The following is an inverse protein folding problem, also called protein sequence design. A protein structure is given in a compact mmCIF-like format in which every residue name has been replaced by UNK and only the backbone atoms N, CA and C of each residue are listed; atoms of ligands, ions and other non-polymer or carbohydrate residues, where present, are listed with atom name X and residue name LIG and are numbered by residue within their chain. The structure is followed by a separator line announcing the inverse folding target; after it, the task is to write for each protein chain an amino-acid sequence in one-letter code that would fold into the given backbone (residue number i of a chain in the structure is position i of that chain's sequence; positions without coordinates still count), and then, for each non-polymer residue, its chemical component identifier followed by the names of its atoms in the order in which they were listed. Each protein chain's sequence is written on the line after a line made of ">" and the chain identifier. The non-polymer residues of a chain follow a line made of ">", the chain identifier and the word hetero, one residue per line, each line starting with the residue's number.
data_IF_744717498917
#
_entry.id   IF_744717498917
#
_cell.length_a   1.000
_cell.length_b   1.000
_cell.length_c   1.000
_cell.angle_alpha   90.00
_cell.angle_beta   90.00
_cell.angle_gamma   90.00
#
_symmetry.space_group_name_H-M   'P 1'
#
loop_
_entity.id
_entity.type
_entity.pdbx_description
1 polymer ?
#
# COMPACT_ATOMS: atom_id res chain seq x y z
N UNK A 1 -2.55 -8.36 -19.19
CA UNK A 1 -3.85 -8.58 -18.25
C UNK A 1 -3.82 -6.93 -17.38
N UNK A 2 -4.91 -6.37 -17.82
CA UNK A 2 -4.64 -4.76 -17.27
C UNK A 2 -5.56 -4.98 -16.18
N UNK A 3 -5.50 -4.04 -14.64
CA UNK A 3 -6.13 -3.69 -14.14
C UNK A 3 -7.38 -3.18 -14.79
N UNK A 4 -8.46 -3.74 -14.50
CA UNK A 4 -9.73 -2.67 -14.30
C UNK A 4 -10.28 -1.27 -13.81
N UNK A 5 -10.11 0.24 -14.85
CA UNK A 5 -10.58 1.67 -14.49
C UNK A 5 -12.50 1.64 -14.29
N UNK A 6 -12.69 1.95 -13.23
CA UNK A 6 -14.33 2.21 -12.81
C UNK A 6 -13.81 4.15 -13.36
N UNK A 7 -14.85 4.65 -14.09
CA UNK A 7 -15.03 6.24 -14.51
C UNK A 7 -16.50 6.14 -12.89
N UNK A 8 -16.02 6.48 -11.33
CA UNK A 8 -16.96 6.97 -10.54
C UNK A 8 -17.51 8.07 -10.79
N UNK A 9 -16.74 9.06 -11.48
CA UNK A 9 -17.87 10.84 -11.44
C UNK A 9 -19.36 10.85 -11.28
N UNK A 10 -20.31 10.18 -11.80
CA UNK A 10 -21.52 10.31 -11.41
C UNK A 10 -22.15 9.23 -10.37
N UNK A 11 -21.44 9.12 -9.80
CA UNK A 11 -21.41 8.55 -7.42
C UNK A 11 -19.72 9.02 -6.90
N UNK A 12 -19.71 9.90 -7.12
CA UNK A 12 -18.72 10.71 -6.65
C UNK A 12 -18.80 11.48 -5.46
N UNK A 13 -18.09 11.49 -4.23
CA UNK A 13 -18.51 11.69 -3.14
C UNK A 13 -19.01 13.33 -3.21
N UNK A 14 -18.59 14.12 -4.09
CA UNK A 14 -19.89 15.26 -3.93
C UNK A 14 -21.42 15.31 -4.47
N UNK A 15 -21.54 14.11 -5.03
CA UNK A 15 -22.39 13.89 -5.26
C UNK A 15 -23.87 13.52 -5.24
N UNK A 16 -25.10 14.03 -5.21
CA UNK A 16 -26.09 13.63 -4.13
C UNK A 16 -27.28 13.25 -4.67
N UNK A 17 -27.62 13.61 -5.99
CA UNK A 17 -28.94 12.97 -6.98
C UNK A 17 -28.19 12.70 -8.08
N UNK A 18 -28.07 11.20 -7.75
CA UNK A 18 -27.45 10.18 -8.54
C UNK A 18 -28.87 9.37 -8.91
N UNK A 19 -29.13 8.89 -10.22
CA UNK A 19 -30.14 8.80 -11.10
C UNK A 19 -29.52 7.00 -11.35
N UNK A 20 -30.87 6.38 -11.14
CA UNK A 20 -30.83 5.14 -11.54
C UNK A 20 -30.28 4.82 -12.50
N UNK A 21 -30.63 5.17 -13.37
CA UNK A 21 -29.33 4.31 -14.49
C UNK A 21 -27.82 4.50 -14.63
N UNK A 22 -27.69 5.42 -13.81
CA UNK A 22 -26.35 6.03 -13.60
C UNK A 22 -25.72 4.66 -12.56
N UNK A 23 -26.20 4.41 -11.33
CA UNK A 23 -25.98 3.41 -10.46
C UNK A 23 -25.76 1.95 -11.37
N UNK A 24 -27.30 1.68 -12.20
CA UNK A 24 -27.02 0.19 -12.97
C UNK A 24 -26.10 0.21 -13.46
N UNK A 25 -25.63 0.90 -14.17
CA UNK A 25 -24.07 1.21 -15.33
C UNK A 25 -23.02 1.09 -14.32
N UNK A 26 -22.81 1.64 -13.10
CA UNK A 26 -21.59 1.51 -12.31
C UNK A 26 -21.87 0.20 -11.77
N UNK A 27 -22.96 -0.29 -11.15
CA UNK A 27 -22.88 -1.61 -10.48
C UNK A 27 -22.48 -2.70 -11.54
N UNK A 28 -22.78 -2.73 -12.83
CA UNK A 28 -22.38 -3.50 -13.93
C UNK A 28 -20.93 -3.43 -14.20
N UNK A 29 -20.20 -2.34 -14.42
CA UNK A 29 -18.87 -2.28 -14.39
C UNK A 29 -18.21 -2.83 -13.21
N UNK A 30 -18.43 -2.56 -11.82
CA UNK A 30 -17.64 -3.20 -10.57
C UNK A 30 -17.85 -4.53 -10.87
N UNK A 31 -19.23 -5.07 -10.75
CA UNK A 31 -19.34 -6.35 -10.74
C UNK A 31 -18.95 -7.37 -11.93
N UNK A 32 -18.27 -6.44 -13.02
CA UNK A 32 -17.26 -7.02 -13.92
C UNK A 32 -15.85 -7.74 -13.94
N UNK A 33 -15.65 -6.22 -12.71
CA UNK A 33 -13.83 -5.97 -12.84
C UNK A 33 -14.06 -7.07 -11.38
N UNK A 34 -14.95 -7.23 -10.40
CA UNK A 34 -14.13 -7.73 -9.62
C UNK A 34 -14.51 -9.43 -9.58
N UNK A 35 -15.52 -10.00 -10.49
CA UNK A 35 -15.68 -10.82 -11.18
C UNK A 35 -14.57 -11.64 -11.97
N UNK A 36 -14.04 -11.00 -12.64
CA UNK A 36 -12.84 -11.59 -13.85
C UNK A 36 -11.45 -10.91 -13.27
N UNK A 37 -10.92 -10.21 -12.44
CA UNK A 37 -9.92 -9.55 -11.50
C UNK A 37 -9.81 -9.47 -10.50
N UNK A 38 -10.97 -9.49 -9.82
CA UNK A 38 -10.78 -9.51 -8.31
C UNK A 38 -10.00 -8.02 -7.91
N UNK A 39 -9.79 -6.90 -8.64
CA UNK A 39 -9.10 -5.62 -8.39
C UNK A 39 -9.93 -4.72 -9.52
N UNK A 40 -9.84 -3.28 -8.96
CA UNK A 40 -10.38 -2.33 -9.77
C UNK A 40 -9.50 -0.89 -9.13
N UNK A 41 -9.43 -0.24 -10.29
CA UNK A 41 -9.51 0.93 -9.72
C UNK A 41 -10.40 1.82 -10.06
N UNK A 42 -10.17 2.63 -9.20
CA UNK A 42 -11.91 4.03 -9.03
C UNK A 42 -11.02 5.52 -9.51
N UNK A 43 -11.85 6.03 -10.54
CA UNK A 43 -11.40 7.34 -11.28
C UNK A 43 -12.44 8.12 -10.58
N UNK A 44 -11.76 9.41 -10.44
CA UNK A 44 -13.08 10.57 -10.08
C UNK A 44 -13.90 10.38 -9.07
N UNK A 45 -13.57 9.30 -8.25
CA UNK A 45 -14.38 9.44 -6.55
C UNK A 45 -14.46 10.61 -6.31
N UNK A 46 -14.12 11.58 -6.17
CA UNK A 46 -14.27 13.30 -5.39
C UNK A 46 -12.93 12.73 -4.30
N UNK A 47 -12.17 11.89 -4.40
CA UNK A 47 -11.07 12.17 -3.37
C UNK A 47 -9.49 13.31 -3.70
N UNK A 48 -9.63 14.27 -3.43
CA UNK A 48 -8.64 15.31 -4.36
C UNK A 48 -7.39 14.80 -3.51
N UNK A 49 -6.28 14.90 -4.64
CA UNK A 49 -5.00 14.87 -4.17
C UNK A 49 -4.09 15.28 -2.27
N UNK A 50 -4.88 16.46 -2.06
CA UNK A 50 -4.62 17.28 -0.98
C UNK A 50 -5.50 16.35 0.06
N UNK A 51 -6.54 15.59 0.26
CA UNK A 51 -7.28 15.07 1.40
C UNK A 51 -6.80 13.33 1.27
N UNK A 52 -5.79 13.54 0.26
CA UNK A 52 -5.04 11.73 0.18
C UNK A 52 -4.00 11.56 1.68
N UNK A 53 -3.72 13.34 2.05
CA UNK A 53 -2.76 13.52 3.12
C UNK A 53 -2.84 14.11 4.43
N UNK A 54 -3.20 13.40 5.63
CA UNK A 54 -3.06 14.41 6.67
C UNK A 54 -2.85 15.88 6.82
N UNK A 55 -1.71 16.22 6.26
CA UNK A 55 -1.30 17.46 5.88
C UNK A 55 0.17 17.76 4.75
N UNK A 56 0.37 18.56 4.18
CA UNK A 56 0.70 18.80 3.48
C UNK A 56 2.73 18.24 4.00
N UNK A 57 3.21 18.69 5.51
CA UNK A 57 4.03 18.57 6.10
C UNK A 57 3.85 17.25 6.51
N UNK A 58 3.19 16.54 6.82
CA UNK A 58 3.20 14.79 6.59
C UNK A 58 4.03 13.71 5.59
N UNK A 59 3.16 14.36 4.52
CA UNK A 59 3.70 14.04 3.16
C UNK A 59 5.06 14.16 2.92
N UNK A 60 5.71 15.07 3.09
CA UNK A 60 7.37 15.73 3.04
C UNK A 60 7.81 15.29 4.07
N UNK A 61 7.24 14.61 5.35
CA UNK A 61 8.24 13.82 6.57
C UNK A 61 7.91 12.27 6.15
N UNK A 62 6.79 11.79 5.40
CA UNK A 62 6.70 10.32 4.66
C UNK A 62 7.91 10.41 3.58
N UNK A 63 7.92 11.14 2.74
CA UNK A 63 8.84 10.81 1.73
C UNK A 63 10.39 11.08 2.10
N UNK A 64 10.70 11.73 2.84
CA UNK A 64 12.02 11.98 3.74
C UNK A 64 11.98 10.46 4.22
N UNK A 65 11.49 10.18 5.41
CA UNK A 65 11.42 8.84 6.38
C UNK A 65 11.81 7.46 4.80
N UNK A 66 10.87 7.53 3.67
CA UNK A 66 11.03 6.47 3.08
C UNK A 66 12.23 6.50 2.52
N UNK A 67 12.83 7.79 1.87
CA UNK A 67 14.25 7.59 1.81
C UNK A 67 15.85 7.28 2.42
N UNK A 68 14.90 7.45 3.50
CA UNK A 68 16.11 6.59 5.02
C UNK A 68 15.66 5.50 4.57
N UNK A 69 14.72 5.01 4.64
CA UNK A 69 14.54 3.25 5.03
C UNK A 69 15.12 2.64 3.46
N UNK A 70 15.04 3.38 1.99
CA UNK A 70 15.68 3.10 1.16
C UNK A 70 17.74 2.90 1.50
N UNK A 71 17.76 3.69 1.99
CA UNK A 71 19.36 3.71 2.25
C UNK A 71 19.58 2.80 2.96
N UNK A 72 18.88 3.10 4.14
CA UNK A 72 18.84 1.68 5.33
C UNK A 72 18.95 -0.03 4.76
N UNK A 73 18.06 0.08 4.02
CA UNK A 73 17.75 -1.46 3.41
C UNK A 73 18.72 -1.66 2.52
N UNK A 74 19.10 -0.87 1.54
CA UNK A 74 20.24 -1.30 0.72
C UNK A 74 21.80 -1.27 0.95
N UNK A 75 21.95 -0.90 2.54
CA UNK A 75 23.26 -1.27 3.53
C UNK A 75 22.74 -2.57 4.14
N UNK A 76 21.87 -2.67 4.58
CA UNK A 76 21.45 -4.29 5.10
C UNK A 76 21.73 -5.05 3.96
N UNK A 77 21.20 -4.81 2.75
CA UNK A 77 21.55 -5.82 1.72
C UNK A 77 23.00 -6.20 1.17
N UNK A 78 23.49 -5.11 1.42
CA UNK A 78 24.67 -5.33 1.02
C UNK A 78 25.71 -6.04 2.05
N UNK A 79 25.74 -5.91 3.41
CA UNK A 79 25.90 -6.64 4.19
C UNK A 79 25.24 -7.98 4.55
N UNK A 80 24.48 -8.63 4.16
CA UNK A 80 24.04 -9.68 3.46
C UNK A 80 24.34 -10.47 2.59
N UNK A 81 24.76 -9.62 1.35
CA UNK A 81 25.04 -10.10 0.16
C UNK A 81 26.89 -11.05 0.62
N UNK A 82 27.64 -9.70 1.19
CA UNK A 82 29.25 -10.15 2.10
C UNK A 82 29.26 -11.40 2.85
N UNK A 83 27.81 -11.13 3.91
CA UNK A 83 28.11 -13.10 4.64
C UNK A 83 27.35 -13.90 4.04
N UNK A 84 26.87 -13.52 2.91
CA UNK A 84 27.12 -15.13 2.00
C UNK A 84 27.82 -15.64 0.93
N UNK A 85 29.16 -14.36 1.11
CA UNK A 85 30.21 -14.65 0.30
C UNK A 85 30.01 -14.30 -1.31
N UNK A 86 29.16 -13.36 -1.88
CA UNK A 86 28.85 -12.96 -2.87
C UNK A 86 29.15 -11.85 -3.04
N UNK A 87 29.19 -11.36 -4.48
CA UNK A 87 29.66 -9.65 -5.17
C UNK A 87 28.83 -8.69 -3.83
N UNK A 88 29.38 -7.96 -3.03
CA UNK A 88 28.51 -7.01 -2.06
C UNK A 88 27.64 -6.33 -3.12
N UNK A 89 26.98 -5.53 -4.20
CA UNK A 89 26.51 -5.27 -4.61
C UNK A 89 25.31 -6.02 -5.38
N UNK A 90 25.77 -7.31 -5.64
CA UNK A 90 24.66 -8.12 -6.14
C UNK A 90 22.95 -7.86 -5.82
N UNK A 91 23.01 -7.62 -4.49
CA UNK A 91 21.18 -7.39 -4.10
C UNK A 91 21.56 -5.45 -4.30
N UNK A 92 22.25 -4.96 -4.64
CA UNK A 92 21.64 -3.59 -4.53
C UNK A 92 21.60 -3.22 -6.14
N UNK A 93 22.03 -4.04 -7.06
CA UNK A 93 21.67 -4.07 -8.44
C UNK A 93 20.65 -4.48 -8.30
N UNK A 94 20.04 -5.61 -7.65
CA UNK A 94 18.76 -6.11 -7.70
C UNK A 94 17.17 -5.09 -7.38
N UNK A 95 18.01 -4.78 -6.64
CA UNK A 95 16.92 -3.32 -6.04
C UNK A 95 17.38 -1.77 -6.79
N UNK A 96 18.09 -1.86 -7.85
CA UNK A 96 17.88 -0.36 -7.91
C UNK A 96 17.15 0.79 -8.20
N UNK A 97 15.74 0.26 -8.41
CA UNK A 97 15.01 0.84 -9.02
C UNK A 97 13.81 0.74 -7.56
N UNK A 98 14.26 0.95 -6.65
CA UNK A 98 13.61 1.53 -5.41
C UNK A 98 13.56 2.62 -5.58
N UNK A 99 12.27 3.50 -5.92
CA UNK A 99 11.47 4.53 -5.82
C UNK A 99 10.96 5.18 -7.23
N UNK A 100 11.04 3.79 -8.22
CA UNK A 100 10.81 4.22 -9.58
C UNK A 100 9.20 3.40 -9.88
N UNK A 101 8.28 3.71 -10.52
CA UNK A 101 7.22 3.42 -11.20
C UNK A 101 7.48 2.01 -11.28
N UNK A 102 8.55 1.02 -12.14
CA UNK A 102 8.99 0.01 -12.19
C UNK A 102 9.31 -1.29 -10.91
N UNK A 103 9.01 -0.03 -9.60
CA UNK A 103 9.77 -0.84 -8.52
C UNK A 103 8.25 -1.13 -7.45
N UNK A 104 8.09 -2.08 -6.51
CA UNK A 104 6.63 -1.91 -5.72
C UNK A 104 6.79 -1.96 -3.93
N UNK A 105 8.38 -1.34 -4.21
CA UNK A 105 8.41 -1.22 -2.43
C UNK A 105 7.63 0.12 -2.17
N UNK A 106 7.08 -0.38 -0.83
CA UNK A 106 5.80 -0.08 -0.44
C UNK A 106 6.40 0.45 1.16
N UNK A 107 5.72 1.77 1.75
CA UNK A 107 6.24 2.38 2.88
C UNK A 107 4.37 2.07 3.51
N UNK A 108 4.44 1.75 4.75
CA UNK A 108 3.15 1.39 5.51
C UNK A 108 3.35 2.23 6.96
N UNK A 109 2.04 3.26 6.99
CA UNK A 109 1.93 3.75 8.08
C UNK A 109 0.64 2.77 8.85
N UNK A 110 0.35 1.98 9.79
CA UNK A 110 -0.36 1.52 10.36
C UNK A 110 -0.78 1.50 11.75
N UNK A 111 -1.79 1.82 12.02
CA UNK A 111 -2.52 1.99 13.21
C UNK A 111 -3.70 1.00 14.09
N UNK A 112 -3.34 0.21 14.88
CA UNK A 112 -4.16 -0.89 15.49
C UNK A 112 -4.83 -0.40 16.58
N UNK A 113 -6.08 -0.62 16.13
CA UNK A 113 -7.21 0.41 17.49
C UNK A 113 -6.67 -0.74 18.73
N UNK A 114 -6.61 -0.28 19.61
CA UNK A 114 -7.00 -1.48 20.92
C UNK A 114 -8.45 -1.92 20.95
N UNK A 115 -7.93 -3.54 21.31
CA UNK A 115 -9.21 -4.84 21.57
C UNK A 115 -9.91 -4.20 22.72
N UNK A 116 -11.18 -4.08 23.09
CA UNK A 116 -11.45 -3.44 24.48
C UNK A 116 -11.67 -5.21 25.67
N UNK A 117 -12.17 -6.02 24.15
CA UNK A 117 -13.03 -7.68 24.71
C UNK A 117 -12.32 -8.33 23.40
N UNK A 118 -11.45 -9.47 23.61
CA UNK A 118 -11.56 -9.79 22.56
C UNK A 118 -11.83 -11.89 22.75
N UNK A 119 -12.17 -11.98 21.73
CA UNK A 119 -13.10 -13.68 22.05
C UNK A 119 -11.73 -14.84 22.32
N UNK A 120 -11.66 -15.71 22.97
CA UNK A 120 -10.61 -16.25 23.04
C UNK A 120 -10.50 -17.28 21.72
N UNK A 121 -9.42 -17.17 21.39
CA UNK A 121 -8.71 -17.69 19.60
C UNK A 121 -9.02 -17.08 18.40
N UNK A 122 -9.26 -15.48 19.10
CA UNK A 122 -9.57 -14.17 18.25
C UNK A 122 -8.07 -14.19 17.54
N UNK A 123 -8.55 -14.35 16.35
CA UNK A 123 -7.43 -13.70 15.26
C UNK A 123 -7.86 -12.19 15.18
N UNK A 124 -6.42 -11.42 14.85
CA UNK A 124 -6.46 -10.11 13.61
C UNK A 124 -6.11 -10.08 12.53
N UNK A 125 -4.62 -10.17 12.33
CA UNK A 125 -4.00 -10.72 11.11
C UNK A 125 -3.71 -11.90 11.46
N UNK A 126 -4.09 -12.62 10.41
CA UNK A 126 -3.59 -13.86 10.15
C UNK A 126 -1.96 -14.74 9.55
N UNK A 127 -1.76 -15.62 10.14
CA UNK A 127 -0.25 -15.65 9.98
C UNK A 127 -0.05 -15.84 8.52
N UNK A 128 1.08 -15.16 8.23
CA UNK A 128 1.40 -14.67 6.38
C UNK A 128 3.25 -14.40 6.68
N UNK A 129 3.50 -14.45 5.33
CA UNK A 129 4.47 -14.25 4.69
C UNK A 129 4.84 -12.94 4.45
N UNK A 130 6.00 -11.72 4.01
CA UNK A 130 5.98 -10.50 3.82
C UNK A 130 6.26 -10.39 2.23
N UNK A 131 5.62 -9.82 1.26
CA UNK A 131 6.10 -9.65 -0.06
C UNK A 131 7.64 -9.05 -0.19
N UNK A 132 8.56 -9.45 -0.79
CA UNK A 132 9.65 -9.23 -1.18
C UNK A 132 10.90 -9.76 -0.47
N UNK A 133 11.91 -8.60 -0.14
CA UNK A 133 13.05 -9.22 0.18
C UNK A 133 13.69 -8.96 1.35
N UNK A 134 13.06 -7.90 2.06
CA UNK A 134 13.19 -7.33 3.84
C UNK A 134 12.01 -6.42 4.08
N UNK A 135 11.64 -6.05 5.18
CA UNK A 135 10.84 -5.38 5.63
C UNK A 135 11.36 -4.88 7.16
N UNK A 136 11.78 -3.09 7.06
CA UNK A 136 12.18 -2.69 7.87
C UNK A 136 10.98 -2.30 9.08
N UNK A 137 10.83 -2.84 10.16
CA UNK A 137 9.30 -2.57 11.01
C UNK A 137 9.93 -1.87 12.23
N UNK A 138 9.01 -0.53 11.92
CA UNK A 138 9.44 0.81 13.21
C UNK A 138 8.26 0.95 13.97
N UNK A 139 8.39 0.19 15.70
CA UNK A 139 7.14 0.15 16.37
C UNK A 139 7.05 0.81 17.82
N UNK A 140 6.45 1.12 18.45
CA UNK A 140 7.10 1.35 20.11
C UNK A 140 7.16 0.62 20.84
N UNK A 141 6.99 0.98 22.21
CA UNK A 141 7.50 -0.24 23.03
C UNK A 141 6.37 -1.35 23.31
N UNK A 142 5.16 -1.98 22.44
CA UNK A 142 4.53 -2.39 22.70
C UNK A 142 4.07 -3.35 22.12
N UNK A 143 5.32 -3.50 21.05
CA UNK A 143 5.06 -4.96 19.53
C UNK A 143 3.79 -5.08 18.82
N UNK A 144 3.96 -6.04 18.21
CA UNK A 144 3.02 -6.13 17.27
C UNK A 144 1.67 -7.02 18.12
N UNK A 145 0.86 -6.55 18.57
CA UNK A 145 -0.04 -7.00 18.68
C UNK A 145 -1.40 -6.95 18.42
#
# INVERSE_FOLDING_TARGET
>A
MSIPVVDFRSYSLGEKDVRADQLQELSGELKQAFTEIGFVFLQNSGITPEEKWPSADFLEIHRSFFQRCKELSLRVLRVMALSLGLDPDVFIRAHALIGTDENKTTLRSLYYPPVKTAKENQLRCGEHSDYGSITLVFQGSDGLQ
#
